data_IF_163836982115
#
_entry.id   IF_163836982115
#
_cell.length_a   1.000
_cell.length_b   1.000
_cell.length_c   1.000
_cell.angle_alpha   90.00
_cell.angle_beta   90.00
_cell.angle_gamma   90.00
#
_symmetry.space_group_name_H-M   'P 1'
#
loop_
_entity.id
_entity.type
_entity.pdbx_description
1 polymer ?
#
# COMPACT_ATOMS: atom_id res chain seq x y z
N UNK A 1 12.13 -79.02 3.57
CA UNK A 1 12.83 -77.75 3.03
C UNK A 1 12.19 -77.67 1.89
N UNK A 2 11.15 -76.57 2.28
CA UNK A 2 10.24 -75.85 0.84
C UNK A 2 10.35 -74.69 1.34
N UNK A 3 11.09 -73.27 0.26
CA UNK A 3 11.05 -72.20 0.08
C UNK A 3 9.89 -71.45 0.23
N UNK A 4 8.94 -70.66 0.65
CA UNK A 4 7.89 -70.24 -0.05
C UNK A 4 8.30 -68.58 -0.85
N UNK A 5 7.80 -68.94 -2.38
CA UNK A 5 8.28 -67.13 -2.98
C UNK A 5 7.15 -66.00 -2.52
N UNK A 6 8.07 -65.17 -2.39
CA UNK A 6 7.75 -63.54 -2.07
C UNK A 6 7.10 -63.42 -3.36
N UNK A 7 5.92 -62.10 -3.21
CA UNK A 7 4.87 -62.03 -4.77
C UNK A 7 5.57 -60.38 -5.10
N UNK A 8 6.19 -60.70 -6.40
CA UNK A 8 6.75 -59.36 -7.27
C UNK A 8 6.42 -58.18 -7.06
N UNK A 9 7.09 -57.50 -6.69
CA UNK A 9 6.55 -56.00 -6.16
C UNK A 9 6.34 -54.96 -7.68
N UNK A 10 4.79 -55.08 -8.16
CA UNK A 10 4.81 -54.13 -9.09
C UNK A 10 4.77 -52.87 -9.15
N UNK A 11 5.86 -52.04 -10.46
CA UNK A 11 6.04 -51.25 -10.16
C UNK A 11 4.94 -50.42 -10.24
N UNK A 12 4.75 -48.93 -9.84
CA UNK A 12 3.63 -48.34 -10.23
C UNK A 12 3.65 -47.51 -11.33
N UNK A 13 2.42 -47.39 -11.75
CA UNK A 13 2.65 -46.88 -13.50
C UNK A 13 2.54 -45.15 -13.08
N UNK A 14 3.29 -44.75 -14.41
CA UNK A 14 3.60 -43.62 -14.42
C UNK A 14 2.12 -42.57 -13.80
N UNK A 15 2.02 -41.81 -12.91
CA UNK A 15 1.04 -40.67 -12.54
C UNK A 15 0.94 -40.08 -14.47
N UNK A 16 0.08 -39.84 -14.54
CA UNK A 16 -0.15 -39.39 -15.61
C UNK A 16 0.07 -37.33 -15.46
N UNK A 17 0.58 -36.87 -16.31
CA UNK A 17 1.59 -35.60 -16.10
C UNK A 17 0.04 -34.90 -15.83
N UNK A 18 0.09 -34.19 -14.70
CA UNK A 18 -0.79 -33.08 -14.45
C UNK A 18 -1.17 -32.08 -15.73
N UNK A 19 -2.18 -31.91 -16.40
CA UNK A 19 -2.10 -31.28 -17.58
C UNK A 19 -2.25 -29.61 -17.11
N UNK A 20 -1.21 -29.40 -17.39
CA UNK A 20 -1.37 -27.58 -17.33
C UNK A 20 -2.04 -27.16 -18.10
N UNK A 21 -3.17 -26.44 -16.91
CA UNK A 21 -4.52 -25.44 -17.45
C UNK A 21 -3.87 -24.32 -18.32
N UNK A 22 -4.25 -24.19 -19.93
CA UNK A 22 -3.64 -23.06 -20.71
C UNK A 22 -4.20 -22.65 -21.17
N UNK A 23 -5.00 -21.20 -20.99
CA UNK A 23 -5.87 -19.85 -21.46
C UNK A 23 -5.39 -19.41 -22.46
N UNK A 24 -6.04 -18.65 -23.42
CA UNK A 24 -5.86 -18.10 -24.69
C UNK A 24 -4.97 -17.12 -24.18
N UNK A 25 -4.46 -16.34 -25.03
CA UNK A 25 -3.84 -14.60 -24.24
C UNK A 25 -4.45 -13.64 -24.03
N UNK A 26 -6.26 -13.59 -24.98
CA UNK A 26 -7.41 -13.03 -24.55
C UNK A 26 -7.63 -13.41 -23.51
N UNK A 27 -8.03 -14.39 -23.01
CA UNK A 27 -8.70 -15.00 -21.91
C UNK A 27 -8.29 -14.63 -21.23
N UNK A 28 -6.55 -14.48 -20.82
CA UNK A 28 -5.40 -14.26 -19.64
C UNK A 28 -5.67 -12.69 -19.58
N UNK A 29 -5.95 -11.59 -20.30
CA UNK A 29 -6.28 -10.20 -20.62
C UNK A 29 -7.34 -10.33 -19.95
N UNK A 30 -8.77 -10.69 -20.14
CA UNK A 30 -9.95 -10.65 -19.59
C UNK A 30 -9.98 -10.87 -18.13
N UNK A 31 -9.48 -12.22 -17.71
CA UNK A 31 -8.95 -12.26 -16.32
C UNK A 31 -8.46 -11.22 -15.27
N UNK A 32 -7.46 -11.03 -15.87
CA UNK A 32 -6.57 -10.01 -15.20
C UNK A 32 -6.91 -8.54 -15.04
N UNK A 33 -8.12 -8.24 -16.22
CA UNK A 33 -9.05 -6.93 -16.35
C UNK A 33 -9.60 -7.14 -15.07
N UNK A 34 -10.51 -8.18 -15.04
CA UNK A 34 -11.71 -8.59 -14.01
C UNK A 34 -11.13 -8.72 -12.60
N UNK A 35 -10.23 -9.13 -12.50
CA UNK A 35 -9.74 -8.85 -11.06
C UNK A 35 -9.09 -7.29 -10.39
N UNK A 36 -8.70 -6.96 -11.41
CA UNK A 36 -8.42 -5.43 -11.34
C UNK A 36 -9.99 -4.29 -10.83
N UNK A 37 -10.82 -4.92 -11.65
CA UNK A 37 -11.98 -4.36 -10.64
C UNK A 37 -12.20 -4.12 -9.25
N UNK A 38 -12.37 -2.43 -8.86
CA UNK A 38 -12.76 -2.73 -7.98
C UNK A 38 -13.94 -3.32 -7.14
N UNK A 39 -13.30 -3.73 -5.92
CA UNK A 39 -14.83 -4.18 -4.49
C UNK A 39 -16.36 -3.76 -5.24
N UNK A 40 -17.05 -3.94 -4.33
CA UNK A 40 -18.16 -3.01 -4.25
C UNK A 40 -18.14 -2.25 -2.74
N UNK A 41 -18.49 -0.86 -2.92
CA UNK A 41 -17.99 -0.32 -1.52
C UNK A 41 -19.13 -0.53 -0.64
N UNK A 42 -19.62 -1.41 -0.60
CA UNK A 42 -20.24 -2.61 0.71
C UNK A 42 -19.30 -3.42 1.09
N UNK A 43 -18.26 -3.98 0.68
CA UNK A 43 -17.16 -4.27 1.18
C UNK A 43 -16.16 -3.74 1.15
N UNK A 44 -16.06 -2.29 1.58
CA UNK A 44 -14.89 -1.50 1.94
C UNK A 44 -15.18 -0.88 3.40
N UNK A 45 -14.12 -1.23 3.85
CA UNK A 45 -14.37 -0.54 5.45
C UNK A 45 -13.18 0.71 5.53
N UNK A 46 -13.27 1.17 6.72
CA UNK A 46 -12.22 2.49 7.01
C UNK A 46 -11.08 2.13 8.16
N UNK A 47 -9.88 1.85 8.01
CA UNK A 47 -9.45 1.57 9.24
C UNK A 47 -7.87 3.15 9.65
N UNK A 48 -8.18 3.10 11.37
CA UNK A 48 -7.23 4.37 11.27
C UNK A 48 -5.98 4.08 11.00
N UNK A 49 -4.92 4.76 10.90
CA UNK A 49 -3.32 4.19 10.64
C UNK A 49 -2.40 4.71 11.06
N UNK A 50 -2.74 6.56 11.11
CA UNK A 50 -1.98 7.23 12.19
C UNK A 50 -2.88 7.92 12.77
N UNK A 51 -2.12 8.50 14.03
CA UNK A 51 -3.15 9.11 14.67
C UNK A 51 -2.11 10.53 14.80
N UNK A 52 -2.88 11.98 15.07
CA UNK A 52 -2.42 13.23 15.77
C UNK A 52 -1.92 13.06 17.27
N UNK A 53 -0.62 13.31 17.19
CA UNK A 53 0.31 13.30 18.79
C UNK A 53 -0.27 14.74 19.35
N UNK A 54 -0.82 14.91 20.69
CA UNK A 54 -0.67 16.10 21.28
C UNK A 54 -1.82 17.63 20.69
N UNK A 55 -2.11 17.02 19.78
CA UNK A 55 -3.63 18.42 18.55
C UNK A 55 -4.96 17.09 19.69
N UNK A 56 -5.86 18.68 19.70
CA UNK A 56 -7.13 18.51 20.26
C UNK A 56 -7.95 19.71 18.96
N UNK A 57 -8.96 18.83 18.42
CA UNK A 57 -9.17 17.72 18.27
C UNK A 57 -8.56 16.71 17.86
N UNK A 58 -8.47 15.34 18.27
CA UNK A 58 -7.36 14.35 18.20
C UNK A 58 -7.79 13.42 16.40
N UNK A 59 -7.24 13.42 15.86
CA UNK A 59 -7.18 13.46 14.12
C UNK A 59 -6.56 11.85 14.07
N UNK A 60 -7.37 11.23 12.94
CA UNK A 60 -6.80 10.07 12.88
C UNK A 60 -6.84 9.72 10.85
N UNK A 61 -5.72 9.35 10.63
CA UNK A 61 -5.57 9.31 8.89
C UNK A 61 -6.21 7.47 8.70
N UNK A 62 -7.84 7.76 8.17
CA UNK A 62 -8.11 6.65 7.42
C UNK A 62 -7.88 6.21 6.00
N UNK A 63 -7.70 4.47 5.97
CA UNK A 63 -7.20 4.10 4.47
C UNK A 63 -8.27 3.33 4.43
N UNK A 64 -9.29 2.93 3.04
CA UNK A 64 -9.83 2.09 3.11
C UNK A 64 -9.34 0.72 2.63
N UNK A 65 -9.82 -0.35 2.94
CA UNK A 65 -9.49 -1.79 2.94
C UNK A 65 -10.46 -2.50 3.23
N UNK A 66 -10.61 -3.73 2.32
CA UNK A 66 -11.22 -4.86 2.04
C UNK A 66 -10.68 -6.03 3.32
N UNK A 67 -11.90 -6.78 3.33
CA UNK A 67 -11.67 -7.82 4.55
C UNK A 67 -11.21 -9.13 3.83
N UNK A 68 -10.57 -10.56 3.59
CA UNK A 68 -9.93 -11.15 3.01
C UNK A 68 -11.05 -12.05 2.44
N UNK A 69 -12.18 -12.24 3.01
CA UNK A 69 -13.64 -12.60 2.02
C UNK A 69 -13.56 -12.78 0.91
N UNK A 70 -13.71 -10.56 0.85
CA UNK A 70 -13.76 -10.31 -0.63
C UNK A 70 -12.75 -10.49 -1.57
N UNK A 71 -11.33 -11.11 -1.08
CA UNK A 71 -10.61 -11.85 -1.97
C UNK A 71 -11.04 -12.46 -2.37
N UNK A 72 -11.26 -13.87 -1.24
CA UNK A 72 -11.74 -15.06 -1.95
C UNK A 72 -12.75 -15.19 -2.60
N UNK A 73 -13.66 -14.64 -2.35
CA UNK A 73 -14.79 -14.03 -3.05
C UNK A 73 -14.97 -14.21 -4.69
N UNK A 74 -13.97 -13.03 -4.57
CA UNK A 74 -13.68 -12.61 -6.25
C UNK A 74 -12.72 -13.83 -6.98
N UNK A 75 -12.13 -14.55 -6.44
CA UNK A 75 -11.13 -15.49 -6.83
C UNK A 75 -12.30 -16.56 -7.17
N UNK A 76 -13.29 -16.92 -6.22
CA UNK A 76 -14.12 -18.06 -6.19
C UNK A 76 -15.30 -17.81 -7.62
N UNK A 77 -15.35 -16.44 -7.67
CA UNK A 77 -16.56 -15.96 -9.22
C UNK A 77 -15.46 -15.85 -10.46
N UNK A 78 -14.20 -15.65 -10.29
CA UNK A 78 -13.59 -15.72 -11.22
C UNK A 78 -12.97 -17.36 -11.58
N UNK A 79 -12.55 -18.33 -11.23
CA UNK A 79 -11.49 -19.22 -11.36
C UNK A 79 -12.34 -20.62 -10.52
N UNK A 80 -13.43 -20.44 -9.97
CA UNK A 80 -14.06 -21.44 -8.96
C UNK A 80 -13.06 -21.90 -7.87
N UNK A 81 -13.69 -22.43 -6.75
CA UNK A 81 -12.82 -22.76 -5.72
C UNK A 81 -11.57 -23.74 -5.73
N UNK A 82 -11.50 -24.24 -6.99
CA UNK A 82 -10.49 -25.40 -7.50
C UNK A 82 -9.55 -24.41 -8.30
N UNK A 83 -10.11 -23.48 -9.12
CA UNK A 83 -8.62 -22.65 -10.16
C UNK A 83 -7.93 -22.24 -9.23
N UNK A 84 -7.66 -22.20 -8.19
CA UNK A 84 -6.75 -21.30 -7.45
C UNK A 84 -6.22 -21.99 -6.27
N UNK A 85 -5.00 -21.84 -5.47
CA UNK A 85 -5.30 -22.41 -3.82
C UNK A 85 -3.66 -21.40 -3.93
N UNK A 86 -3.74 -21.21 -2.27
CA UNK A 86 -2.77 -20.70 -1.50
C UNK A 86 -2.10 -21.58 -0.42
N UNK A 87 -0.53 -21.32 -0.45
CA UNK A 87 0.43 -22.09 1.08
C UNK A 87 0.61 -21.04 1.77
N UNK A 88 0.81 -21.46 3.06
CA UNK A 88 1.60 -20.53 3.78
C UNK A 88 2.74 -20.95 4.97
N UNK A 89 3.41 -20.08 5.08
CA UNK A 89 4.86 -20.21 5.79
C UNK A 89 4.83 -19.41 6.23
N UNK A 90 5.00 -19.56 8.18
CA UNK A 90 5.29 -18.88 9.11
C UNK A 90 6.39 -19.51 9.72
N UNK A 91 7.03 -18.20 10.10
CA UNK A 91 8.33 -17.60 10.95
C UNK A 91 7.85 -17.27 12.17
N UNK A 92 8.82 -17.32 13.00
CA UNK A 92 8.93 -16.12 13.99
C UNK A 92 10.15 -16.24 14.02
N UNK A 93 10.22 -14.47 14.42
CA UNK A 93 11.69 -14.14 14.28
C UNK A 93 11.79 -14.33 15.95
N UNK A 94 13.52 -14.46 16.24
CA UNK A 94 13.81 -13.75 17.74
C UNK A 94 13.56 -12.39 18.09
N UNK A 95 13.24 -12.46 19.34
CA UNK A 95 12.90 -10.37 19.73
C UNK A 95 13.50 -9.36 19.10
N UNK A 96 12.89 -8.76 18.37
CA UNK A 96 13.60 -7.15 17.95
C UNK A 96 12.90 -6.36 19.53
N UNK A 97 13.30 -5.13 19.66
CA UNK A 97 13.29 -3.96 20.24
C UNK A 97 12.07 -3.09 19.43
N UNK A 98 11.38 -2.90 20.09
CA UNK A 98 9.94 -2.11 19.59
C UNK A 98 10.45 -0.79 19.75
N UNK A 99 10.59 0.15 18.59
CA UNK A 99 11.33 1.58 19.07
C UNK A 99 10.00 2.58 19.40
N UNK A 100 8.74 2.08 19.55
CA UNK A 100 7.57 3.13 19.90
C UNK A 100 7.61 2.89 20.88
N UNK A 101 7.61 2.32 21.99
CA UNK A 101 7.29 1.72 23.16
C UNK A 101 8.76 1.09 23.78
N UNK A 102 10.33 0.83 23.34
CA UNK A 102 11.57 0.10 23.72
C UNK A 102 11.15 -1.66 24.38
N UNK A 103 9.79 -1.80 24.26
CA UNK A 103 9.62 -3.46 24.66
C UNK A 103 10.54 -4.32 23.45
N UNK A 104 10.60 -5.19 24.00
CA UNK A 104 11.28 -6.63 23.38
C UNK A 104 10.47 -7.62 22.77
N UNK A 105 9.80 -6.96 21.74
CA UNK A 105 8.81 -8.32 21.51
C UNK A 105 9.41 -8.82 20.19
N UNK A 106 8.88 -10.00 19.99
CA UNK A 106 8.54 -11.30 18.53
C UNK A 106 8.08 -10.60 18.12
N UNK A 107 8.49 -11.07 16.35
CA UNK A 107 7.52 -10.97 15.23
C UNK A 107 6.92 -12.05 14.53
N UNK A 108 5.78 -11.89 14.18
CA UNK A 108 5.24 -12.93 13.42
C UNK A 108 4.89 -13.08 12.23
N UNK A 109 5.60 -13.94 11.01
CA UNK A 109 5.97 -13.56 9.71
C UNK A 109 5.29 -14.32 9.15
N UNK A 110 4.54 -14.05 8.31
CA UNK A 110 3.72 -15.00 7.14
C UNK A 110 4.22 -14.54 5.81
N UNK A 111 4.85 -15.94 5.15
CA UNK A 111 4.71 -15.80 3.85
C UNK A 111 3.39 -16.71 3.08
N UNK A 112 2.76 -16.02 2.28
CA UNK A 112 1.77 -16.41 1.25
C UNK A 112 2.36 -16.83 0.04
N UNK A 113 2.51 -17.77 -0.45
CA UNK A 113 2.36 -18.01 -2.15
C UNK A 113 0.80 -18.54 -2.47
N UNK A 114 0.06 -17.49 -3.52
CA UNK A 114 -0.92 -17.87 -4.03
C UNK A 114 -0.57 -17.84 -5.53
N UNK A 115 -1.48 -19.42 -6.11
CA UNK A 115 -1.50 -19.56 -7.26
C UNK A 115 -2.97 -20.07 -8.06
N UNK A 116 -3.17 -19.35 -9.20
CA UNK A 116 -4.41 -19.28 -9.61
C UNK A 116 -3.24 -20.23 -10.87
N UNK A 117 -4.54 -21.05 -11.27
CA UNK A 117 -4.19 -22.60 -12.43
C UNK A 117 -4.46 -21.00 -13.93
N UNK A 118 -3.28 -21.16 -14.65
CA UNK A 118 -3.26 -20.85 -16.17
C UNK A 118 -2.80 -19.28 -15.73
N UNK A 119 -2.86 -18.91 -14.71
CA UNK A 119 -2.18 -17.34 -14.52
C UNK A 119 -0.85 -17.52 -13.95
N UNK A 120 -0.44 -18.17 -13.36
CA UNK A 120 0.54 -18.47 -12.14
C UNK A 120 0.71 -18.42 -11.01
N UNK A 121 1.88 -18.18 -10.17
CA UNK A 121 2.02 -17.64 -8.89
C UNK A 121 2.83 -16.66 -8.52
N UNK A 122 2.38 -16.21 -7.71
CA UNK A 122 3.04 -15.52 -6.55
C UNK A 122 3.14 -15.26 -4.91
N UNK A 123 3.90 -14.62 -4.91
CA UNK A 123 4.43 -14.46 -3.14
C UNK A 123 4.29 -13.75 -2.22
N UNK A 124 4.19 -12.91 -1.09
CA UNK A 124 4.15 -12.17 -0.56
C UNK A 124 4.21 -11.91 0.98
N UNK A 125 4.45 -11.28 1.58
CA UNK A 125 4.84 -11.40 3.25
C UNK A 125 4.13 -10.27 3.93
N UNK A 126 3.66 -11.13 5.45
CA UNK A 126 2.65 -10.17 5.69
C UNK A 126 3.11 -10.37 7.14
N UNK A 127 3.13 -9.29 8.39
CA UNK A 127 3.86 -9.05 9.29
C UNK A 127 3.15 -8.51 10.49
N UNK A 128 2.99 -8.91 12.07
CA UNK A 128 2.50 -8.83 12.84
C UNK A 128 3.79 -8.76 14.25
N UNK A 129 3.31 -7.60 15.26
CA UNK A 129 3.74 -7.74 16.86
C UNK A 129 3.36 -9.66 17.29
N UNK A 130 4.02 -10.38 18.10
CA UNK A 130 3.52 -11.63 18.54
C UNK A 130 2.65 -11.28 20.22
N UNK A 131 2.79 -9.83 20.62
CA UNK A 131 2.04 -9.27 21.44
C UNK A 131 0.61 -9.37 21.20
N UNK A 132 0.30 -8.59 20.07
CA UNK A 132 -1.18 -9.09 19.42
C UNK A 132 -1.67 -10.62 19.50
N UNK A 133 -2.69 -10.49 19.99
CA UNK A 133 -4.15 -11.87 20.49
C UNK A 133 -4.09 -12.16 19.05
N UNK A 134 -4.00 -11.58 17.85
CA UNK A 134 -4.52 -11.79 16.75
C UNK A 134 -3.18 -11.61 15.99
N UNK A 135 -1.79 -11.81 16.01
CA UNK A 135 -0.81 -11.50 14.99
C UNK A 135 -0.61 -12.86 14.15
N UNK A 136 -0.93 -13.92 14.53
CA UNK A 136 -0.97 -15.11 13.23
C UNK A 136 -1.93 -14.72 12.18
N UNK A 137 -3.11 -14.50 12.57
CA UNK A 137 -4.72 -14.09 11.76
C UNK A 137 -3.85 -12.99 10.61
N UNK A 138 -3.85 -12.16 11.38
CA UNK A 138 -3.28 -10.32 11.09
C UNK A 138 -2.43 -10.52 9.78
N UNK A 139 -1.09 -11.66 10.14
CA UNK A 139 0.00 -11.70 9.32
C UNK A 139 -0.71 -12.15 8.21
N UNK A 140 -1.31 -13.20 8.36
CA UNK A 140 -2.00 -13.95 7.24
C UNK A 140 -2.81 -13.30 6.11
N UNK A 141 -3.50 -12.75 7.10
CA UNK A 141 -4.37 -12.31 5.93
C UNK A 141 -3.76 -10.61 5.44
N UNK A 142 -3.09 -10.45 5.89
CA UNK A 142 -1.83 -9.21 5.04
C UNK A 142 -0.65 -9.79 3.98
N UNK A 143 -0.64 -11.05 4.05
CA UNK A 143 0.29 -11.90 2.92
C UNK A 143 -0.64 -12.61 1.93
N UNK A 144 -1.84 -12.59 2.32
CA UNK A 144 -2.72 -13.19 1.25
C UNK A 144 -3.34 -11.96 0.67
N UNK A 145 -3.43 -10.65 0.87
CA UNK A 145 -4.20 -9.36 0.41
C UNK A 145 -2.84 -8.86 -0.58
N UNK A 146 -1.64 -8.96 -0.20
CA UNK A 146 -0.54 -8.60 -0.95
C UNK A 146 -0.08 -9.15 -2.02
N UNK A 147 -0.41 -10.84 -2.08
CA UNK A 147 -0.16 -11.71 -2.93
C UNK A 147 -1.14 -11.27 -4.34
N UNK A 148 -2.41 -11.36 -3.50
CA UNK A 148 -3.51 -11.01 -4.61
C UNK A 148 -3.23 -9.57 -5.11
N UNK A 149 -3.02 -8.55 -4.81
CA UNK A 149 -2.53 -7.84 -5.47
C UNK A 149 -1.59 -7.87 -6.59
N UNK A 150 -0.40 -8.92 -6.38
CA UNK A 150 0.40 -8.88 -7.65
C UNK A 150 0.00 -9.48 -9.04
N UNK A 151 -1.30 -9.81 -8.67
CA UNK A 151 -2.21 -10.00 -9.77
C UNK A 151 -3.56 -8.98 -10.17
N UNK A 152 -3.12 -7.82 -9.53
CA UNK A 152 -4.00 -6.76 -9.53
C UNK A 152 -4.72 -6.64 -8.73
N UNK A 153 -5.45 -7.99 -8.19
CA UNK A 153 -6.85 -7.94 -6.91
C UNK A 153 -6.72 -6.95 -6.03
N UNK A 154 -7.51 -6.21 -5.60
CA UNK A 154 -7.58 -5.44 -4.77
C UNK A 154 -6.25 -4.21 -4.11
N UNK A 155 -5.71 -4.09 -5.62
CA UNK A 155 -4.47 -3.36 -5.80
C UNK A 155 -4.52 -1.60 -5.56
N UNK A 156 -5.91 -1.15 -6.28
CA UNK A 156 -6.61 0.17 -6.25
C UNK A 156 -6.64 0.65 -5.26
N UNK A 157 -6.78 -0.21 -4.11
CA UNK A 157 -6.91 0.03 -2.23
C UNK A 157 -5.50 0.94 -2.11
N UNK A 158 -4.00 0.77 -2.60
CA UNK A 158 -2.78 1.22 -2.24
C UNK A 158 -2.38 2.01 -2.97
N UNK A 159 -3.69 2.73 -4.25
CA UNK A 159 -3.52 4.19 -4.50
C UNK A 159 -4.30 5.40 -3.11
N UNK A 160 -4.85 5.00 -2.87
CA UNK A 160 -4.92 5.68 -1.39
C UNK A 160 -4.00 6.53 -0.20
N UNK A 161 -4.15 7.23 -0.24
CA UNK A 161 -2.81 8.16 0.72
C UNK A 161 -3.48 8.25 1.88
N UNK A 162 -4.74 7.76 1.93
CA UNK A 162 -5.27 7.59 3.44
C UNK A 162 -6.06 9.56 3.49
N UNK A 163 -7.12 9.88 4.41
CA UNK A 163 -7.94 11.08 4.86
C UNK A 163 -7.80 11.35 5.59
N UNK A 164 -6.96 12.18 6.50
CA UNK A 164 -7.70 12.82 8.27
C UNK A 164 -9.27 13.33 8.30
N UNK A 165 -9.44 12.61 9.51
CA UNK A 165 -10.61 12.52 9.75
C UNK A 165 -10.70 12.89 11.26
N UNK A 166 -11.61 14.01 12.09
CA UNK A 166 -11.48 13.42 13.71
C UNK A 166 -12.08 12.61 14.26
N UNK A 167 -11.27 11.98 15.46
CA UNK A 167 -11.78 10.90 16.28
C UNK A 167 -12.83 11.71 17.33
N UNK A 168 -13.32 10.40 17.72
CA UNK A 168 -14.59 9.95 18.59
C UNK A 168 -13.53 10.11 20.14
N UNK A 169 -13.67 9.95 21.18
CA UNK A 169 -12.98 9.57 22.40
C UNK A 169 -13.03 8.21 21.94
N UNK A 170 -12.98 7.61 21.65
CA UNK A 170 -13.19 5.82 21.49
C UNK A 170 -11.98 5.91 20.33
N UNK A 171 -10.96 6.65 19.83
CA UNK A 171 -10.68 6.45 18.49
C UNK A 171 -11.03 5.89 17.02
N UNK A 172 -12.77 6.10 17.13
CA UNK A 172 -13.21 5.70 16.00
C UNK A 172 -13.59 7.14 15.36
N UNK A 173 -13.40 6.70 13.82
CA UNK A 173 -14.06 8.17 13.00
C UNK A 173 -15.10 8.34 12.81
N UNK A 174 -15.02 10.02 13.45
CA UNK A 174 -16.34 10.51 12.97
C UNK A 174 -17.09 10.58 12.13
N UNK A 175 -16.34 10.93 10.76
CA UNK A 175 -16.82 10.59 9.46
C UNK A 175 -16.11 9.93 8.62
N UNK A 176 -16.76 9.30 8.04
CA UNK A 176 -16.26 7.89 6.97
C UNK A 176 -16.28 8.52 5.14
N UNK A 177 -14.86 8.50 4.73
CA UNK A 177 -14.82 9.15 4.16
C UNK A 177 -15.66 8.67 2.77
N UNK A 178 -16.27 9.47 1.23
CA UNK A 178 -16.12 8.62 0.29
C UNK A 178 -15.08 7.93 -0.04
N UNK A 179 -15.92 7.01 -1.21
CA UNK A 179 -14.58 6.23 -1.88
C UNK A 179 -14.61 7.29 -3.54
N UNK A 180 -12.86 7.78 -4.49
CA UNK A 180 -12.73 8.08 -5.13
C UNK A 180 -14.20 7.64 -6.16
N UNK A 181 -14.63 8.43 -7.33
CA UNK A 181 -15.22 7.35 -8.45
C UNK A 181 -14.77 6.74 -9.11
N UNK A 182 -13.17 6.92 -9.59
CA UNK A 182 -12.42 5.85 -10.20
C UNK A 182 -11.98 4.28 -9.32
N UNK A 183 -12.41 4.48 -7.89
CA UNK A 183 -12.55 3.16 -7.07
C UNK A 183 -13.64 2.65 -7.14
N UNK A 184 -14.50 2.54 -7.69
CA UNK A 184 -15.94 2.01 -7.83
C UNK A 184 -15.48 1.66 -9.22
N UNK A 185 -16.60 0.27 -9.83
CA UNK A 185 -16.91 -0.82 -10.11
C UNK A 185 -16.81 0.33 -11.89
N UNK A 186 -18.31 1.27 -11.58
CA UNK A 186 -18.88 1.99 -12.92
C UNK A 186 -17.47 3.27 -13.28
N UNK A 187 -16.85 3.27 -12.41
CA UNK A 187 -15.82 4.52 -12.98
C UNK A 187 -14.57 3.85 -13.19
N UNK A 188 -14.19 2.68 -12.55
CA UNK A 188 -13.26 1.67 -12.69
C UNK A 188 -13.38 1.33 -14.92
N UNK A 189 -14.93 0.85 -15.26
CA UNK A 189 -14.87 0.42 -16.19
C UNK A 189 -15.28 1.19 -17.09
N UNK A 190 -15.17 2.81 -16.98
CA UNK A 190 -15.24 3.64 -17.70
C UNK A 190 -13.67 4.56 -17.95
N UNK A 191 -12.91 3.42 -17.37
CA UNK A 191 -11.40 3.71 -17.72
C UNK A 191 -10.78 4.98 -16.69
N UNK A 192 -11.77 5.79 -15.92
CA UNK A 192 -11.51 6.30 -14.68
C UNK A 192 -10.36 5.44 -13.68
N UNK A 193 -9.00 5.69 -14.69
CA UNK A 193 -7.44 4.87 -13.65
C UNK A 193 -7.15 5.75 -12.83
N UNK A 194 -6.96 5.87 -11.62
CA UNK A 194 -5.76 6.72 -10.85
C UNK A 194 -4.38 6.62 -12.02
N UNK A 195 -4.41 7.80 -11.99
CA UNK A 195 -3.34 8.02 -13.22
C UNK A 195 -2.10 8.37 -11.94
N UNK A 196 -0.71 7.12 -12.10
CA UNK A 196 0.57 7.34 -11.63
C UNK A 196 1.43 8.79 -12.76
N UNK A 197 -0.06 10.20 -12.25
CA UNK A 197 0.75 11.21 -12.94
C UNK A 197 0.92 11.86 -11.62
N UNK A 198 2.23 12.21 -11.30
CA UNK A 198 2.65 13.37 -10.49
C UNK A 198 1.46 14.46 -10.40
N UNK A 199 1.06 14.32 -8.74
CA UNK A 199 0.19 15.50 -7.94
C UNK A 199 -0.60 16.35 -8.52
N UNK A 200 -1.12 16.25 -9.23
CA UNK A 200 -2.32 17.40 -9.37
C UNK A 200 -3.07 17.33 -8.25
N UNK A 201 -3.25 18.60 -7.85
CA UNK A 201 -4.09 18.90 -6.49
C UNK A 201 -5.37 19.06 -7.32
N UNK A 202 -6.48 18.66 -6.40
CA UNK A 202 -7.36 19.84 -6.75
C UNK A 202 -7.51 20.52 -6.52
N UNK A 203 -8.31 21.38 -7.43
CA UNK A 203 -8.20 23.23 -7.34
C UNK A 203 -9.73 23.37 -6.95
N UNK A 204 -9.27 23.63 -5.87
CA UNK A 204 -10.51 24.35 -4.65
C UNK A 204 -10.96 25.76 -5.57
N UNK A 205 -12.02 25.98 -6.25
CA UNK A 205 -11.97 27.63 -6.24
C UNK A 205 -12.47 27.94 -4.84
N UNK A 206 -11.73 28.54 -4.77
CA UNK A 206 -11.83 29.97 -3.65
C UNK A 206 -11.02 31.21 -3.75
N UNK A 207 -11.59 31.98 -3.69
CA UNK A 207 -11.02 33.60 -4.06
C UNK A 207 -9.46 34.03 -4.00
N UNK A 208 -9.31 34.92 -4.80
CA UNK A 208 -8.35 36.11 -5.03
C UNK A 208 -7.62 36.49 -4.00
N UNK A 209 -6.33 36.35 -3.35
CA UNK A 209 -5.16 36.97 -2.74
C UNK A 209 -3.94 36.46 -2.93
N UNK A 210 -2.91 36.57 -3.43
CA UNK A 210 -1.71 36.10 -3.62
C UNK A 210 -0.90 35.50 -4.91
N UNK A 211 -0.88 36.44 -6.28
CA UNK A 211 -0.08 36.15 -7.04
C UNK A 211 1.33 35.70 -6.56
N UNK A 212 2.23 36.51 -5.74
CA UNK A 212 3.69 36.64 -5.45
C UNK A 212 3.83 35.15 -4.57
N UNK A 213 3.66 34.75 -3.36
CA UNK A 213 3.55 33.87 -2.98
C UNK A 213 3.81 32.37 -3.75
N UNK A 214 3.01 32.37 -4.51
CA UNK A 214 3.03 31.35 -5.54
C UNK A 214 4.58 31.42 -6.46
N UNK A 215 4.87 32.69 -6.87
CA UNK A 215 6.30 32.47 -7.31
C UNK A 215 7.40 31.86 -6.66
N UNK A 216 7.34 32.18 -5.12
CA UNK A 216 8.24 31.66 -4.09
C UNK A 216 8.34 30.54 -3.87
N UNK A 217 7.36 29.79 -3.71
CA UNK A 217 7.11 28.25 -3.82
C UNK A 217 8.03 27.59 -4.68
N UNK A 218 7.89 27.84 -5.48
CA UNK A 218 7.71 27.36 -6.87
C UNK A 218 9.68 27.93 -7.52
N UNK A 219 10.05 28.48 -7.06
CA UNK A 219 11.67 28.57 -6.99
C UNK A 219 12.50 28.30 -5.80
N UNK A 220 11.43 28.02 -4.87
CA UNK A 220 11.71 26.78 -3.56
C UNK A 220 11.81 25.56 -3.71
N UNK A 221 10.89 25.53 -4.91
CA UNK A 221 10.76 24.10 -5.15
C UNK A 221 11.87 23.15 -6.73
N UNK A 222 12.32 24.78 -7.36
CA UNK A 222 13.31 24.55 -7.96
C UNK A 222 14.57 24.52 -7.30
N UNK A 223 14.96 24.74 -5.94
CA UNK A 223 16.05 24.18 -5.60
C UNK A 223 16.18 23.11 -4.99
N UNK A 224 15.55 22.10 -4.91
CA UNK A 224 15.62 20.65 -4.75
C UNK A 224 16.65 20.28 -5.97
N UNK A 225 16.43 20.84 -6.93
CA UNK A 225 17.64 19.83 -7.60
C UNK A 225 19.39 20.68 -7.83
N UNK A 226 19.18 22.05 -7.58
CA UNK A 226 20.63 22.80 -7.29
C UNK A 226 21.31 22.33 -5.94
N UNK A 227 20.74 22.42 -5.43
CA UNK A 227 21.65 22.24 -3.82
C UNK A 227 21.34 20.64 -3.21
N UNK A 228 20.81 19.81 -4.16
CA UNK A 228 19.95 18.43 -3.97
C UNK A 228 19.25 17.78 -2.68
N UNK A 229 18.68 17.01 -2.68
CA UNK A 229 17.59 16.35 -1.67
C UNK A 229 17.82 16.13 -0.29
N UNK A 230 18.94 16.20 -0.10
CA UNK A 230 19.80 15.95 1.81
C UNK A 230 19.62 17.17 2.21
N UNK A 231 20.54 18.06 1.53
CA UNK A 231 20.38 19.81 2.10
C UNK A 231 19.54 20.18 1.98
N UNK A 232 18.41 20.05 1.15
CA UNK A 232 17.49 20.73 0.63
C UNK A 232 15.93 20.47 1.68
N UNK A 233 15.83 19.38 2.01
CA UNK A 233 15.19 18.87 3.39
C UNK A 233 15.74 18.92 4.52
N UNK A 234 16.75 19.23 4.82
CA UNK A 234 17.48 19.57 6.20
C UNK A 234 16.92 21.12 6.02
N UNK A 235 17.13 21.93 4.78
CA UNK A 235 16.48 23.46 5.56
C UNK A 235 15.83 23.96 5.83
N UNK A 236 14.36 22.41 4.71
CA UNK A 236 13.06 23.18 4.65
C UNK A 236 12.47 22.65 6.23
N UNK A 237 13.05 21.55 7.01
CA UNK A 237 12.95 21.69 8.35
C UNK A 237 13.63 22.27 9.42
N UNK A 238 15.11 22.70 8.70
CA UNK A 238 15.45 23.80 9.97
C UNK A 238 14.80 25.58 10.13
N UNK A 239 14.33 25.74 8.90
CA UNK A 239 13.88 27.10 8.91
C UNK A 239 12.34 27.38 8.74
N UNK A 240 11.21 26.39 8.15
CA UNK A 240 10.21 26.18 7.98
C UNK A 240 9.37 24.88 9.13
N UNK A 241 9.99 24.13 9.67
CA UNK A 241 9.56 23.25 10.34
C UNK A 241 8.63 21.93 9.44
N UNK A 242 8.69 22.39 8.57
CA UNK A 242 8.11 21.38 7.36
C UNK A 242 8.72 20.52 5.95
N UNK A 243 8.21 19.50 5.70
CA UNK A 243 8.68 18.89 4.89
C UNK A 243 8.37 18.94 3.20
N UNK A 244 7.56 19.98 3.19
CA UNK A 244 7.14 20.76 1.78
C UNK A 244 7.09 21.93 1.60
N UNK A 245 7.33 22.84 0.66
CA UNK A 245 7.22 24.09 0.87
C UNK A 245 6.00 24.58 0.33
N UNK A 246 4.96 23.86 -0.03
CA UNK A 246 3.62 24.37 -0.44
C UNK A 246 2.43 24.52 1.23
N UNK A 247 3.30 23.69 2.20
CA UNK A 247 3.08 24.07 3.88
C UNK A 247 3.37 24.83 3.97
N UNK A 248 4.03 25.76 3.98
CA UNK A 248 4.53 27.13 4.35
C UNK A 248 3.72 27.91 3.88
N UNK A 249 2.90 28.64 4.80
CA UNK A 249 1.03 29.76 4.59
C UNK A 249 1.90 31.27 4.93
N UNK A 250 3.15 31.22 5.85
CA UNK A 250 3.91 32.48 5.17
C UNK A 250 5.01 33.18 4.76
N UNK A 251 4.61 34.09 3.75
CA UNK A 251 5.33 34.27 3.11
C UNK A 251 6.60 35.05 3.51
N UNK A 252 6.77 35.69 4.42
CA UNK A 252 7.86 35.82 5.04
C UNK A 252 9.23 34.61 5.31
N UNK A 253 8.54 33.44 5.77
CA UNK A 253 8.76 32.36 5.87
C UNK A 253 9.68 31.64 4.77
N UNK A 254 8.80 31.42 3.53
CA UNK A 254 9.57 31.29 2.14
C UNK A 254 10.46 31.84 1.72
N UNK A 255 9.85 33.63 2.03
CA UNK A 255 11.13 34.61 1.20
C UNK A 255 12.44 33.59 2.25
N UNK A 256 12.49 33.52 3.72
CA UNK A 256 13.89 33.61 4.67
C UNK A 256 14.27 31.49 4.39
N UNK A 257 13.40 30.94 3.83
CA UNK A 257 13.92 29.25 3.22
C UNK A 257 14.50 29.73 1.62
N UNK A 258 14.38 30.24 1.15
CA UNK A 258 14.78 30.75 -0.54
C UNK A 258 16.11 31.17 -0.17
N UNK A 259 15.97 32.20 0.86
CA UNK A 259 17.63 33.41 0.63
C UNK A 259 18.63 32.34 1.60
N UNK A 260 17.91 31.30 2.54
CA UNK A 260 18.83 30.09 3.12
C UNK A 260 19.21 29.36 1.62
N UNK A 261 18.41 28.88 0.82
CA UNK A 261 18.52 27.79 -0.06
C UNK A 261 19.68 28.25 -1.13
N UNK A 262 19.57 29.64 -1.83
CA UNK A 262 20.56 30.51 -2.78
C UNK A 262 21.50 30.74 -1.83
N UNK A 263 21.74 31.08 -0.11
CA UNK A 263 22.85 31.14 0.40
C UNK A 263 24.15 29.50 0.20
N UNK A 264 23.23 28.59 0.36
CA UNK A 264 24.06 27.16 0.09
C UNK A 264 24.37 27.02 -1.05
N UNK A 265 23.35 27.19 -1.99
CA UNK A 265 24.08 27.13 -3.79
C UNK A 265 25.46 28.22 -3.85
N UNK A 266 25.47 29.08 -3.31
CA UNK A 266 26.35 29.99 -3.56
C UNK A 266 28.02 29.28 -2.77
N UNK A 267 27.53 28.54 -2.22
CA UNK A 267 28.26 27.94 -0.93
C UNK A 267 29.20 27.08 -2.14
N UNK A 268 28.58 26.23 -2.72
CA UNK A 268 28.55 24.92 -3.40
C UNK A 268 29.44 25.21 -4.95
N UNK A 269 28.89 26.74 -5.34
CA UNK A 269 29.69 27.23 -6.55
C UNK A 269 30.67 27.84 -6.43
N UNK A 270 31.45 28.00 -5.41
CA UNK A 270 32.50 28.67 -4.93
C UNK A 270 33.74 27.41 -5.39
N UNK A 271 34.20 27.36 -6.30
CA UNK A 271 35.69 26.77 -6.49
C UNK A 271 36.73 27.07 -5.11
N UNK A 272 37.47 26.12 -5.01
CA UNK A 272 38.33 26.10 -4.11
C UNK A 272 39.64 26.10 -4.66
#
# INVERSE_FOLDING_TARGET
>A
MHRKSAPASGSPAPMPAATVLHFPAERIKELVAALEVPFDPTQIEWRVTNTTKNQQPVRGQVVPYADQRAYTDRLNALFTPAGWTRKYAIHTSTNFERSKDQKIAAKVLVTCELTIFGLGSHSATGEEWADNDNAGTAAEAQAFKRACACFGLGRYLYYFTGTWVDLDERKRPKSVPQLAGWATRAGWLEGLRPTCASKEQPQHSGNRAGANGRSVVREIEDMEFSIGKRMYRGLLKSVAGVWNPKDILDQAIQEKVLAHMQAAERGFRRPG
#
